data_IF_804952387549
#
_entry.id   IF_804952387549
#
_cell.length_a   1.000
_cell.length_b   1.000
_cell.length_c   1.000
_cell.angle_alpha   90.00
_cell.angle_beta   90.00
_cell.angle_gamma   90.00
#
_symmetry.space_group_name_H-M   'P 1'
#
loop_
_entity.id
_entity.type
_entity.pdbx_description
1 polymer ?
#
# COMPACT_ATOMS: atom_id res chain seq x y z
N UNK A 1 20.02 19.22 -9.24
CA UNK A 1 18.51 18.98 -8.08
C UNK A 1 18.44 19.53 -6.92
N UNK A 2 17.52 20.41 -6.47
CA UNK A 2 17.31 20.71 -5.48
C UNK A 2 17.17 19.77 -4.20
N UNK A 3 18.18 19.76 -3.66
CA UNK A 3 18.32 18.45 -2.47
C UNK A 3 17.20 19.25 -0.89
N UNK A 4 16.87 20.26 -0.66
CA UNK A 4 15.98 20.81 0.23
C UNK A 4 14.66 20.22 0.38
N UNK A 5 14.07 20.17 -0.77
CA UNK A 5 13.06 19.56 -0.83
C UNK A 5 12.79 17.99 -1.27
N UNK A 6 12.16 17.04 -0.27
CA UNK A 6 12.12 15.49 -0.81
C UNK A 6 10.75 15.53 -2.14
N UNK A 7 11.08 14.91 -2.94
CA UNK A 7 10.04 14.93 -3.95
C UNK A 7 8.92 13.87 -3.19
N UNK A 8 7.37 14.32 -3.19
CA UNK A 8 6.34 13.95 -2.08
C UNK A 8 5.75 13.00 -3.00
N UNK A 9 6.12 11.27 -2.68
CA UNK A 9 5.56 10.15 -3.55
C UNK A 9 3.50 9.87 -3.21
N UNK A 10 2.88 10.32 -2.39
CA UNK A 10 1.95 11.21 -2.38
C UNK A 10 1.33 11.18 -3.95
N UNK A 11 1.55 12.49 -4.33
CA UNK A 11 1.45 13.45 -5.58
C UNK A 11 2.29 12.53 -6.42
N UNK A 12 3.52 12.32 -6.40
CA UNK A 12 4.52 12.11 -7.64
C UNK A 12 3.76 10.59 -7.92
N UNK A 13 3.74 9.53 -7.23
CA UNK A 13 3.64 8.04 -7.17
C UNK A 13 2.12 7.92 -7.32
N UNK A 14 1.12 8.15 -6.44
CA UNK A 14 -0.04 7.39 -6.15
C UNK A 14 -0.92 8.53 -7.14
N UNK A 15 -0.87 9.68 -7.13
CA UNK A 15 -1.59 11.04 -8.13
C UNK A 15 -1.48 10.84 -9.21
N UNK A 16 0.34 10.91 -9.34
CA UNK A 16 0.77 10.89 -10.66
C UNK A 16 1.24 9.45 -11.42
N UNK A 17 2.17 8.76 -11.23
CA UNK A 17 2.48 7.84 -11.71
C UNK A 17 1.41 6.60 -11.75
N UNK A 18 1.15 5.94 -11.17
CA UNK A 18 -0.20 4.96 -10.67
C UNK A 18 -1.55 5.16 -11.13
N UNK A 19 -2.03 6.56 -10.96
CA UNK A 19 -3.17 7.34 -11.63
C UNK A 19 -2.56 7.05 -12.81
N UNK A 20 -1.71 7.63 -13.79
CA UNK A 20 -1.40 7.73 -15.19
C UNK A 20 -1.64 6.40 -15.89
N UNK A 21 -0.98 5.16 -14.75
CA UNK A 21 -1.02 3.78 -15.90
C UNK A 21 -2.65 3.31 -15.71
N UNK A 22 -3.04 3.27 -14.67
CA UNK A 22 -4.67 3.12 -14.64
C UNK A 22 -5.43 3.73 -15.80
N UNK A 23 -5.27 5.17 -16.15
CA UNK A 23 -6.28 5.83 -17.12
C UNK A 23 -5.20 5.31 -18.50
N UNK A 24 -4.51 4.84 -18.97
CA UNK A 24 -4.15 4.10 -20.04
C UNK A 24 -4.38 3.16 -20.12
N UNK A 25 -4.88 2.06 -18.33
CA UNK A 25 -5.34 0.84 -18.89
C UNK A 25 -6.83 0.58 -19.26
N UNK A 26 -7.62 1.68 -18.59
CA UNK A 26 -8.79 1.84 -18.38
C UNK A 26 -9.26 2.53 -19.85
N UNK A 27 -8.84 4.19 -19.70
CA UNK A 27 -9.47 4.78 -20.71
C UNK A 27 -8.49 4.87 -21.99
N UNK A 28 -7.30 4.77 -22.65
CA UNK A 28 -5.91 4.98 -23.19
C UNK A 28 -6.39 5.02 -24.45
N UNK A 29 -5.37 4.68 -25.42
CA UNK A 29 -5.38 4.26 -26.59
C UNK A 29 -5.53 2.60 -26.72
N UNK A 30 -5.97 2.25 -28.23
CA UNK A 30 -6.13 0.64 -27.68
C UNK A 30 -5.15 -0.14 -27.84
N UNK A 31 -3.65 0.15 -27.78
CA UNK A 31 -2.47 -0.05 -27.90
C UNK A 31 -2.33 -0.70 -26.59
N UNK A 32 -2.80 -0.05 -25.51
CA UNK A 32 -2.42 -0.64 -24.09
C UNK A 32 -3.62 -0.87 -23.11
N UNK A 33 -4.77 -0.85 -23.90
CA UNK A 33 -6.19 -0.81 -23.18
C UNK A 33 -6.81 -2.00 -22.90
N UNK A 34 -6.95 -2.26 -21.42
CA UNK A 34 -8.06 -3.42 -21.71
C UNK A 34 -9.24 -3.55 -22.14
N UNK A 35 -9.57 -4.72 -22.42
CA UNK A 35 -10.78 -4.48 -23.15
C UNK A 35 -11.98 -4.67 -22.30
N UNK A 36 -13.23 -4.38 -22.42
CA UNK A 36 -14.66 -4.31 -21.67
C UNK A 36 -14.52 -5.49 -20.92
N UNK A 37 -14.08 -6.81 -21.62
CA UNK A 37 -13.86 -8.21 -20.51
C UNK A 37 -13.38 -8.11 -19.91
N UNK A 38 -12.27 -7.51 -19.86
CA UNK A 38 -10.91 -7.74 -18.95
C UNK A 38 -11.12 -6.71 -18.31
N UNK A 39 -11.56 -5.47 -17.96
CA UNK A 39 -12.31 -4.44 -17.11
C UNK A 39 -13.04 -5.20 -16.27
N UNK A 40 -14.30 -5.54 -17.12
CA UNK A 40 -15.22 -6.16 -15.74
C UNK A 40 -14.32 -7.03 -15.57
N UNK A 41 -13.79 -8.37 -15.71
CA UNK A 41 -12.75 -8.82 -14.52
C UNK A 41 -12.19 -8.22 -13.58
N UNK A 42 -11.42 -7.37 -13.75
CA UNK A 42 -10.48 -6.31 -12.98
C UNK A 42 -11.66 -5.87 -12.01
N UNK A 43 -12.59 -5.47 -12.21
CA UNK A 43 -13.45 -4.75 -11.26
C UNK A 43 -14.57 -5.45 -10.68
N UNK A 44 -14.65 -6.77 -10.37
CA UNK A 44 -15.13 -8.21 -10.13
C UNK A 44 -14.32 -8.58 -9.16
N UNK A 45 -12.90 -8.63 -9.45
CA UNK A 45 -11.93 -9.17 -8.71
C UNK A 45 -11.64 -8.28 -7.21
N UNK A 46 -11.82 -6.72 -7.90
CA UNK A 46 -11.60 -5.50 -6.95
C UNK A 46 -12.41 -5.73 -5.77
N UNK A 47 -14.01 -5.98 -6.37
CA UNK A 47 -14.67 -5.96 -5.46
C UNK A 47 -14.90 -7.21 -4.53
N UNK A 48 -14.69 -8.66 -5.17
CA UNK A 48 -14.61 -9.79 -4.33
C UNK A 48 -13.34 -9.81 -2.82
N UNK A 49 -12.24 -8.58 -3.37
CA UNK A 49 -11.34 -7.95 -2.55
C UNK A 49 -11.44 -7.52 -0.65
N UNK A 50 -13.06 -6.56 -0.89
CA UNK A 50 -13.37 -5.83 -0.44
C UNK A 50 -13.69 -6.10 1.06
N UNK A 51 -14.14 -7.32 1.07
CA UNK A 51 -14.59 -8.06 2.51
C UNK A 51 -12.81 -8.46 3.38
N UNK A 52 -11.55 -7.95 2.30
CA UNK A 52 -10.67 -8.82 3.00
C UNK A 52 -9.61 -8.09 3.64
N UNK A 53 -10.15 -6.61 3.13
CA UNK A 53 -8.81 -5.39 3.16
C UNK A 53 -9.17 -5.26 4.61
N UNK A 54 -8.48 -4.95 6.25
CA UNK A 54 -8.25 -4.52 7.01
C UNK A 54 -8.92 -3.19 6.86
N UNK A 55 -9.61 -2.76 8.21
CA UNK A 55 -10.15 -1.13 8.83
C UNK A 55 -8.64 -0.12 8.22
N UNK A 56 -7.60 -0.72 9.22
CA UNK A 56 -6.06 0.20 9.17
C UNK A 56 -6.31 0.92 7.47
N UNK A 57 -6.51 0.65 6.64
CA UNK A 57 -7.11 1.50 5.22
C UNK A 57 -8.27 1.82 5.19
N UNK A 58 -7.49 3.01 5.02
CA UNK A 58 -9.02 4.75 5.52
C UNK A 58 -10.16 3.89 3.76
N UNK A 59 -9.94 2.86 2.80
CA UNK A 59 -10.85 2.73 1.96
C UNK A 59 -10.53 1.78 1.70
N UNK A 60 -12.20 0.56 1.28
CA UNK A 60 -12.02 -0.71 0.43
C UNK A 60 -11.90 0.06 -0.94
N UNK A 61 -11.24 -0.84 -1.51
CA UNK A 61 -10.96 -1.19 -3.20
C UNK A 61 -12.49 -0.82 -3.55
N UNK A 62 -12.66 0.46 -4.68
CA UNK A 62 -13.12 0.21 -5.88
C UNK A 62 -13.34 0.65 -7.07
N UNK A 63 -13.90 0.46 -8.00
CA UNK A 63 -13.90 -0.22 -9.46
C UNK A 63 -13.02 0.89 -9.96
N UNK A 64 -12.40 0.22 -11.11
CA UNK A 64 -11.53 1.28 -11.99
C UNK A 64 -12.32 1.96 -12.87
N UNK A 65 -14.23 2.10 -13.04
CA UNK A 65 -14.89 3.25 -13.71
C UNK A 65 -14.77 4.08 -12.31
N UNK A 66 -14.72 4.37 -11.30
CA UNK A 66 -14.40 5.59 -10.76
C UNK A 66 -12.93 5.99 -10.36
N UNK A 67 -12.09 5.66 -11.42
CA UNK A 67 -11.04 6.55 -11.16
C UNK A 67 -10.42 7.53 -10.53
N UNK A 68 -11.45 8.82 -11.42
CA UNK A 68 -11.31 10.13 -11.27
C UNK A 68 -11.71 10.39 -9.98
N UNK A 69 -12.19 9.95 -9.09
CA UNK A 69 -12.71 9.92 -8.12
C UNK A 69 -12.00 9.65 -6.31
N UNK A 70 -10.99 8.76 -7.09
CA UNK A 70 -10.06 7.58 -6.21
C UNK A 70 -9.12 9.23 -5.71
N UNK A 71 -8.49 8.54 -4.16
CA UNK A 71 -7.65 9.36 -4.14
C UNK A 71 -6.50 8.28 -3.53
N UNK A 72 -4.98 8.94 -3.03
CA UNK A 72 -3.90 9.08 -2.74
C UNK A 72 -3.64 7.38 -2.38
N UNK A 73 -4.80 7.39 -1.12
CA UNK A 73 -4.44 6.09 -0.33
C UNK A 73 -5.52 5.15 -0.59
N UNK A 74 -5.93 5.25 -2.16
CA UNK A 74 -6.72 3.80 -2.57
C UNK A 74 -5.73 3.69 -4.13
N UNK A 75 -4.43 4.72 -4.22
CA UNK A 75 -3.87 4.80 -5.50
C UNK A 75 -2.80 3.79 -4.72
N UNK A 76 -2.37 4.75 -3.54
CA UNK A 76 -1.13 3.64 -2.38
C UNK A 76 -1.71 2.48 -3.02
N UNK A 77 -3.13 1.94 -1.67
CA UNK A 77 -3.24 0.11 -1.89
C UNK A 77 -3.29 -0.26 -2.91
N UNK A 78 -3.76 -0.02 -4.24
CA UNK A 78 -3.92 -0.84 -5.45
C UNK A 78 -2.09 -1.30 -5.76
N UNK A 79 -1.35 0.53 -5.60
CA UNK A 79 0.09 0.41 -6.23
C UNK A 79 0.52 -1.04 -4.94
N UNK A 80 0.31 -1.11 -3.82
CA UNK A 80 1.46 -1.52 -3.15
C UNK A 80 1.12 -3.52 -2.50
N UNK A 81 -0.26 -3.56 -3.04
CA UNK A 81 -1.02 -4.53 -2.46
C UNK A 81 -1.68 -5.51 -3.86
N UNK A 82 -2.99 -4.66 -4.21
CA UNK A 82 -4.18 -5.14 -4.78
C UNK A 82 -3.94 -5.27 -5.83
N UNK A 83 -3.27 -4.85 -7.21
CA UNK A 83 -2.85 -4.42 -8.26
C UNK A 83 -2.15 -5.34 -8.64
N UNK A 84 -1.25 -6.44 -7.73
CA UNK A 84 -0.21 -7.24 -8.07
C UNK A 84 -1.19 -8.82 -8.07
N UNK A 85 -2.63 -8.71 -7.64
CA UNK A 85 -3.42 -9.93 -7.24
C UNK A 85 -4.53 -9.56 -8.78
N UNK A 86 -5.09 -8.37 -8.80
CA UNK A 86 -6.38 -8.04 -9.78
C UNK A 86 -5.96 -8.38 -11.16
N UNK A 87 -4.77 -7.42 -11.58
CA UNK A 87 -4.12 -7.70 -12.95
C UNK A 87 -3.53 -8.63 -13.57
N UNK A 88 -3.08 -9.59 -12.09
CA UNK A 88 -2.62 -10.92 -12.75
C UNK A 88 -3.21 -12.30 -13.42
N UNK A 89 -2.65 -11.89 -14.88
CA UNK A 89 -3.27 -12.84 -15.72
C UNK A 89 -4.39 -12.14 -16.88
N UNK A 90 -4.83 -10.60 -16.78
CA UNK A 90 -5.57 -10.09 -17.17
C UNK A 90 -4.58 -8.87 -18.03
N UNK A 91 -3.38 -8.53 -17.26
CA UNK A 91 -2.54 -7.51 -18.21
C UNK A 91 -1.84 -8.46 -19.10
N UNK A 92 -1.36 -7.85 -20.35
CA UNK A 92 -0.29 -8.72 -21.19
C UNK A 92 0.91 -8.17 -20.12
N UNK A 93 1.91 -9.78 -20.25
CA UNK A 93 3.25 -9.58 -19.62
C UNK A 93 3.97 -8.71 -19.64
N UNK A 94 4.47 -7.95 -20.51
CA UNK A 94 5.05 -6.60 -20.50
C UNK A 94 4.40 -5.63 -19.69
N UNK A 95 3.34 -5.54 -19.73
CA UNK A 95 2.08 -4.14 -18.81
C UNK A 95 2.60 -4.71 -17.43
N UNK A 96 2.77 -6.31 -16.70
CA UNK A 96 2.27 -6.49 -15.57
C UNK A 96 3.80 -6.43 -14.85
N UNK A 97 4.42 -7.07 -16.05
CA UNK A 97 6.10 -6.69 -15.62
C UNK A 97 6.95 -5.85 -15.51
N UNK A 98 6.30 -4.59 -16.04
CA UNK A 98 6.19 -2.99 -16.08
C UNK A 98 6.04 -2.37 -14.83
N UNK A 99 4.50 -3.10 -14.43
CA UNK A 99 3.72 -2.26 -13.17
C UNK A 99 4.48 -2.96 -12.09
N UNK A 100 5.01 -4.27 -12.25
CA UNK A 100 5.62 -4.98 -10.91
C UNK A 100 6.96 -4.43 -10.91
N UNK A 101 7.57 -3.90 -11.41
CA UNK A 101 8.77 -2.88 -11.28
C UNK A 101 8.93 -1.86 -10.36
N UNK A 102 7.65 -0.77 -11.15
CA UNK A 102 7.02 0.29 -9.83
C UNK A 102 6.71 -0.13 -8.75
N UNK A 103 5.82 -1.49 -8.33
CA UNK A 103 5.23 -1.96 -7.70
C UNK A 103 5.86 -2.15 -6.43
N UNK A 104 6.91 -3.17 -7.05
CA UNK A 104 8.17 -3.69 -6.00
C UNK A 104 8.57 -2.71 -5.47
N UNK A 105 9.17 -1.62 -6.27
CA UNK A 105 10.65 -0.59 -5.72
C UNK A 105 9.61 0.46 -4.60
N UNK A 106 8.53 0.60 -5.07
CA UNK A 106 7.76 1.27 -4.35
C UNK A 106 7.58 0.44 -2.61
N UNK A 107 7.20 -0.79 -2.88
CA UNK A 107 7.01 -1.53 -1.67
C UNK A 107 8.45 -1.28 -0.62
N UNK A 108 9.62 -1.41 -1.48
CA UNK A 108 10.77 -1.24 -0.69
C UNK A 108 10.80 -0.14 -0.39
N UNK A 109 10.52 1.48 -1.04
CA UNK A 109 11.06 1.89 -0.47
C UNK A 109 10.23 3.02 0.85
N UNK A 110 8.66 1.90 0.46
CA UNK A 110 7.99 2.58 1.82
C UNK A 110 8.41 2.08 3.48
N UNK A 111 9.08 1.02 3.08
CA UNK A 111 9.18 0.24 4.05
C UNK A 111 10.13 0.75 4.69
N UNK A 112 10.48 1.31 6.29
CA UNK A 112 12.00 1.72 6.77
C UNK A 112 13.11 0.45 6.72
N UNK A 113 12.97 -0.94 7.00
CA UNK A 113 13.78 -1.83 6.85
C UNK A 113 14.22 -1.96 5.46
N UNK A 114 13.33 -2.16 4.30
CA UNK A 114 13.90 -2.60 3.48
C UNK A 114 14.33 -1.23 2.23
N UNK A 115 13.77 -0.17 2.63
CA UNK A 115 14.95 0.75 2.32
C UNK A 115 16.28 1.21 2.33
N UNK A 116 16.62 0.54 3.74
CA UNK A 116 17.96 0.50 4.29
C UNK A 116 18.34 -0.68 3.51
N UNK A 117 18.34 -1.84 3.40
CA UNK A 117 18.49 -2.60 2.51
C UNK A 117 18.89 -2.60 1.35
N UNK A 118 17.77 -2.98 0.55
CA UNK A 118 17.36 -2.78 -0.93
C UNK A 118 17.14 -1.52 -1.64
N UNK A 119 17.90 -0.45 -1.18
CA UNK A 119 17.61 0.80 -1.75
C UNK A 119 18.46 0.90 -3.36
N UNK A 120 19.31 0.23 -3.86
CA UNK A 120 20.25 0.13 -5.26
C UNK A 120 19.21 -0.59 -5.47
N UNK A 121 18.66 -1.72 -5.45
CA UNK A 121 17.81 -2.84 -5.77
C UNK A 121 16.42 -1.63 -6.74
N UNK A 122 15.98 -0.95 -5.63
CA UNK A 122 14.68 -0.33 -5.67
C UNK A 122 15.48 1.07 -6.74
N UNK A 123 16.15 1.01 -7.16
CA UNK A 123 16.98 2.08 -7.99
C UNK A 123 17.25 1.91 -9.34
N UNK A 124 17.70 0.22 -9.50
CA UNK A 124 17.68 0.12 -10.43
C UNK A 124 16.08 -0.88 -11.07
N UNK A 125 15.32 -0.99 -10.45
CA UNK A 125 13.87 -1.28 -10.86
C UNK A 125 12.89 -0.15 -11.28
N UNK A 126 13.53 1.40 -10.68
CA UNK A 126 12.87 2.43 -11.02
C UNK A 126 13.43 2.85 -12.35
N UNK A 127 14.88 2.79 -12.93
CA UNK A 127 15.53 3.20 -13.95
C UNK A 127 14.81 2.10 -15.14
N UNK A 128 14.55 0.64 -14.83
CA UNK A 128 14.25 -0.12 -15.68
C UNK A 128 12.71 0.16 -15.84
N UNK A 129 11.92 0.74 -15.25
CA UNK A 129 10.24 0.86 -15.06
C UNK A 129 10.57 2.54 -15.99
N UNK A 130 11.48 3.49 -16.50
CA UNK A 130 11.48 4.11 -16.89
C UNK A 130 11.84 4.42 -18.41
N UNK A 131 13.03 3.56 -18.38
CA UNK A 131 13.31 2.87 -19.70
C UNK A 131 12.44 2.25 -20.70
N UNK A 132 11.40 1.27 -20.00
CA UNK A 132 10.42 0.52 -20.73
C UNK A 132 9.61 1.13 -20.42
N UNK A 133 9.11 2.35 -19.86
CA UNK A 133 8.07 3.07 -19.98
C UNK A 133 7.67 3.82 -21.39
N UNK A 134 9.05 3.91 -21.52
CA UNK A 134 9.35 4.63 -23.22
C UNK A 134 9.26 3.86 -24.02
N UNK A 135 9.64 2.93 -24.20
CA UNK A 135 9.40 1.77 -25.41
C UNK A 135 7.70 1.19 -25.12
N UNK A 136 7.55 1.14 -24.11
CA UNK A 136 5.82 0.14 -23.99
C UNK A 136 5.12 1.71 -24.57
N UNK A 137 4.92 2.37 -23.88
CA UNK A 137 4.03 3.52 -24.24
C UNK A 137 4.38 4.92 -24.47
N UNK A 138 5.40 5.03 -25.52
CA UNK A 138 6.07 5.93 -25.81
C UNK A 138 6.60 6.75 -25.81
N UNK A 139 6.92 8.32 -25.89
CA UNK A 139 8.09 9.44 -25.28
C UNK A 139 7.23 10.03 -24.39
N UNK A 140 6.17 10.18 -24.62
CA UNK A 140 5.07 11.03 -23.65
C UNK A 140 4.77 9.96 -22.57
N UNK A 141 5.39 9.19 -22.80
CA UNK A 141 5.30 8.24 -20.85
C UNK A 141 6.04 9.17 -19.83
N UNK A 142 7.35 9.95 -20.19
CA UNK A 142 8.16 9.99 -19.78
C UNK A 142 7.56 11.52 -19.33
N UNK A 143 6.82 11.96 -18.80
CA UNK A 143 6.38 13.48 -17.71
C UNK A 143 7.53 13.47 -16.60
N UNK A 144 7.29 14.78 -16.01
CA UNK A 144 8.12 14.89 -15.32
C UNK A 144 7.84 14.01 -13.72
N UNK A 145 6.86 13.65 -13.55
CA UNK A 145 6.54 12.62 -12.30
C UNK A 145 7.33 11.49 -12.31
N UNK A 146 7.42 10.58 -13.81
CA UNK A 146 8.17 9.45 -14.22
C UNK A 146 9.79 9.91 -14.09
N UNK A 147 10.03 10.61 -14.55
CA UNK A 147 11.74 10.83 -14.46
C UNK A 147 11.69 11.19 -13.29
N UNK A 148 10.85 11.87 -12.33
CA UNK A 148 11.22 12.21 -10.45
C UNK A 148 11.42 10.94 -9.70
N UNK A 149 10.64 9.76 -10.64
CA UNK A 149 10.73 8.58 -9.59
C UNK A 149 12.48 8.03 -9.48
N UNK A 150 13.22 8.56 -10.63
CA UNK A 150 14.72 8.19 -10.39
C UNK A 150 15.49 9.02 -8.89
N UNK A 151 14.98 10.01 -8.37
CA UNK A 151 15.71 10.73 -7.42
C UNK A 151 15.31 10.27 -5.84
N UNK A 152 13.44 8.97 -6.13
CA UNK A 152 13.44 9.07 -4.99
C UNK A 152 13.92 7.76 -4.24
N UNK A 153 14.93 7.48 -4.40
CA UNK A 153 15.96 6.06 -3.65
C UNK A 153 17.00 7.24 -2.71
N UNK A 154 17.61 8.50 -3.62
CA UNK A 154 18.29 9.64 -3.04
C UNK A 154 17.84 10.41 -1.84
N UNK A 155 15.99 10.50 -1.70
CA UNK A 155 15.05 11.02 -1.24
C UNK A 155 15.69 10.13 0.10
N UNK A 156 15.09 8.99 0.01
CA UNK A 156 14.84 7.50 0.69
C UNK A 156 16.25 7.27 1.58
N UNK A 157 17.17 8.23 1.54
CA UNK A 157 18.40 7.74 1.79
C UNK A 157 18.64 9.08 2.56
N UNK A 158 18.51 9.80 2.52
CA UNK A 158 18.05 11.31 3.01
C UNK A 158 17.31 11.72 4.05
N UNK A 159 16.22 11.26 4.17
CA UNK A 159 14.62 11.40 4.77
C UNK A 159 14.67 9.92 5.49
N UNK A 160 14.75 9.09 5.01
CA UNK A 160 14.51 7.57 5.57
C UNK A 160 13.40 7.00 4.63
N UNK A 161 12.33 6.01 5.04
CA UNK A 161 11.45 5.62 3.67
C UNK A 161 10.30 6.82 3.57
N UNK A 162 9.70 6.20 2.21
CA UNK A 162 9.19 7.98 1.84
C UNK A 162 7.78 8.33 2.78
N UNK A 163 7.55 7.56 3.51
CA UNK A 163 6.58 7.62 4.26
C UNK A 163 6.94 9.47 5.56
N UNK A 164 8.01 8.76 5.66
CA UNK A 164 8.75 9.96 6.31
C UNK A 164 8.74 11.35 5.95
N UNK A 165 8.94 11.01 4.65
CA UNK A 165 8.88 12.49 3.67
C UNK A 165 7.59 12.92 2.83
N UNK A 166 6.18 12.36 3.24
CA UNK A 166 4.96 12.22 2.59
C UNK A 166 4.03 13.14 3.02
N UNK A 167 3.24 14.32 1.97
CA UNK A 167 2.75 14.83 2.18
C UNK A 167 0.94 14.21 2.98
N UNK A 168 1.08 12.95 2.92
CA UNK A 168 -0.19 12.26 3.73
C UNK A 168 -0.45 12.46 5.16
N UNK A 169 0.73 12.96 5.93
CA UNK A 169 0.12 13.17 7.58
C UNK A 169 -0.07 14.59 7.30
N UNK A 170 0.66 15.47 6.37
CA UNK A 170 0.58 17.23 6.54
C UNK A 170 -1.26 17.12 5.77
N UNK A 171 -1.59 16.47 4.94
CA UNK A 171 -3.01 16.98 3.82
C UNK A 171 -3.57 16.07 5.17
N UNK A 172 -3.83 15.33 5.66
CA UNK A 172 -4.67 14.78 6.48
C UNK A 172 -4.86 16.06 8.24
N UNK A 173 -3.78 16.36 8.46
CA UNK A 173 -3.52 17.29 9.82
C UNK A 173 -4.10 18.55 9.14
N UNK A 174 -4.30 19.08 8.36
CA UNK A 174 -4.15 20.52 7.32
C UNK A 174 -5.99 20.16 6.98
N UNK A 175 -6.56 19.23 7.00
CA UNK A 175 -7.83 18.57 7.18
C UNK A 175 -8.46 18.82 8.24
N UNK A 176 -7.91 18.80 9.16
CA UNK A 176 -8.33 19.11 10.97
C UNK A 176 -8.15 20.15 11.00
N UNK A 177 -7.56 20.83 10.72
CA UNK A 177 -7.23 22.75 10.87
C UNK A 177 -8.87 23.10 10.33
N UNK A 178 -8.90 22.93 9.01
CA UNK A 178 -9.62 23.41 8.25
C UNK A 178 -11.09 23.52 8.81
N UNK A 179 -11.44 22.21 9.98
CA UNK A 179 -12.50 21.54 10.89
C UNK A 179 -12.47 23.18 12.25
N UNK A 180 -11.67 23.22 12.63
CA UNK A 180 -11.86 24.10 13.36
C UNK A 180 -11.99 25.82 13.45
N UNK A 181 -11.95 26.07 12.39
CA UNK A 181 -12.15 27.27 11.22
C UNK A 181 -13.68 27.40 10.36
N UNK A 182 -14.76 28.13 11.27
CA UNK A 182 -16.20 27.68 10.66
C UNK A 182 -16.22 28.83 9.32
N UNK A 183 -15.83 30.31 9.75
CA UNK A 183 -15.82 30.94 9.28
C UNK A 183 -14.75 32.16 8.59
N UNK A 184 -14.68 33.08 7.39
CA UNK A 184 -13.50 33.61 6.65
C UNK A 184 -12.96 34.35 8.21
N UNK A 185 -14.25 34.60 9.44
CA UNK A 185 -13.90 35.65 10.16
C UNK A 185 -12.39 36.02 11.29
N UNK A 186 -11.19 36.19 11.45
CA UNK A 186 -10.85 35.75 12.72
C UNK A 186 -10.36 34.50 12.99
N UNK A 187 -9.62 33.83 11.55
CA UNK A 187 -9.41 32.37 11.28
C UNK A 187 -8.25 32.14 12.41
N UNK A 188 -7.52 32.92 12.48
CA UNK A 188 -6.76 32.34 13.69
C UNK A 188 -7.10 32.32 15.11
N UNK A 189 -7.72 33.29 15.23
CA UNK A 189 -8.49 33.23 16.77
C UNK A 189 -9.21 31.77 17.31
N UNK A 190 -10.10 31.74 15.89
CA UNK A 190 -11.03 30.52 15.88
C UNK A 190 -10.09 29.18 15.89
N UNK A 191 -9.21 29.10 14.76
CA UNK A 191 -8.46 27.62 14.64
C UNK A 191 -7.53 27.95 16.81
N UNK A 192 -6.76 29.04 16.99
CA UNK A 192 -5.77 28.68 18.56
C UNK A 192 -6.56 28.65 19.86
N UNK A 193 -8.31 29.45 19.74
CA UNK A 193 -9.24 29.13 20.84
C UNK A 193 -10.08 27.17 20.52
N UNK A 194 -9.85 26.67 19.35
CA UNK A 194 -9.96 25.36 19.45
C UNK A 194 -8.74 24.54 19.93
N UNK A 195 -7.70 25.08 19.65
CA UNK A 195 -6.32 24.47 19.68
C UNK A 195 -6.01 24.12 21.81
N UNK A 196 -6.18 25.17 22.27
CA UNK A 196 -6.73 25.45 23.29
C UNK A 196 -7.61 24.57 24.38
N UNK A 197 -8.88 24.62 23.91
CA UNK A 197 -10.26 23.74 23.80
C UNK A 197 -9.47 22.41 24.08
N UNK A 198 -8.78 21.48 22.92
CA UNK A 198 -8.04 21.00 22.92
C UNK A 198 -7.52 20.00 23.48
N UNK A 199 -6.31 21.45 24.08
CA UNK A 199 -5.47 20.81 24.94
C UNK A 199 -5.52 20.49 26.30
N UNK A 200 -7.29 21.13 26.96
CA UNK A 200 -7.40 20.50 28.49
C UNK A 200 -8.31 19.53 28.18
N UNK A 201 -7.96 18.90 27.21
CA UNK A 201 -9.07 17.29 27.08
C UNK A 201 -7.56 16.64 27.54
N UNK A 202 -7.69 15.31 28.48
CA UNK A 202 -6.65 14.93 28.77
C UNK A 202 -6.47 14.23 27.61
N UNK A 203 -5.17 14.04 26.63
CA UNK A 203 -5.18 12.93 25.61
C UNK A 203 -4.71 11.61 26.44
N UNK A 204 -5.73 10.77 25.99
CA UNK A 204 -5.13 9.33 26.03
C UNK A 204 -4.24 8.69 25.95
N UNK A 205 -3.11 8.59 26.55
CA UNK A 205 -2.12 7.94 26.35
C UNK A 205 -2.35 6.71 25.09
N UNK A 206 -2.02 6.46 24.06
CA UNK A 206 -2.64 5.53 23.20
C UNK A 206 -2.02 4.19 23.99
N UNK A 207 -2.84 3.80 24.93
CA UNK A 207 -2.75 2.16 25.01
C UNK A 207 -2.25 1.49 23.49
N UNK A 208 -1.18 0.22 23.84
CA UNK A 208 -1.21 -0.58 23.09
C UNK A 208 -2.36 -1.24 21.60
N UNK A 209 -2.25 -0.85 20.37
CA UNK A 209 -3.45 -1.00 19.67
C UNK A 209 -4.03 -2.47 20.11
N UNK A 210 -5.26 -2.57 20.64
CA UNK A 210 -5.78 -3.51 20.79
C UNK A 210 -5.33 -5.02 19.76
N UNK A 211 -5.43 -5.89 20.18
CA UNK A 211 -4.94 -6.99 18.79
C UNK A 211 -6.60 -7.34 18.52
N UNK A 212 -6.65 -7.67 17.32
CA UNK A 212 -8.16 -7.70 16.70
C UNK A 212 -8.21 -8.97 16.24
N UNK A 213 -9.04 -9.86 16.85
CA UNK A 213 -10.28 -10.98 16.53
C UNK A 213 -10.85 -11.19 15.20
N UNK A 214 -11.39 -10.61 15.09
CA UNK A 214 -12.51 -10.52 13.72
C UNK A 214 -11.37 -10.26 12.29
N UNK A 215 -12.12 -11.29 11.48
CA UNK A 215 -11.73 -10.75 9.99
C UNK A 215 -11.91 -9.29 9.28
N UNK A 216 -11.63 -8.60 8.59
CA UNK A 216 -9.78 -8.93 7.93
C UNK A 216 -9.06 -8.32 8.74
N UNK A 217 -9.44 -7.93 9.85
CA UNK A 217 -8.27 -7.38 11.01
C UNK A 217 -7.24 -7.93 11.71
N UNK A 218 -7.32 -9.41 11.92
CA UNK A 218 -7.08 -10.35 13.10
C UNK A 218 -5.83 -11.18 12.08
N UNK A 219 -5.53 -10.54 11.43
CA UNK A 219 -4.16 -11.33 10.43
C UNK A 219 -3.00 -10.97 10.67
N UNK A 220 -1.80 -11.49 11.37
CA UNK A 220 -0.77 -11.07 11.84
C UNK A 220 0.39 -11.99 10.80
N UNK A 221 1.77 -11.63 11.04
CA UNK A 221 2.97 -12.10 11.02
C UNK A 221 3.73 -12.73 12.11
N UNK A 222 3.91 -14.18 12.21
CA UNK A 222 4.49 -14.79 13.44
C UNK A 222 6.01 -14.65 13.26
N UNK A 223 6.14 -15.52 12.16
CA UNK A 223 7.58 -15.51 11.86
C UNK A 223 7.73 -15.33 10.26
N UNK A 224 8.94 -15.25 9.48
CA UNK A 224 9.08 -15.39 7.99
C UNK A 224 8.72 -16.73 7.44
N UNK A 225 8.46 -17.35 7.46
CA UNK A 225 7.86 -18.59 7.14
C UNK A 225 6.07 -19.33 7.82
N UNK A 226 5.78 -18.37 8.09
CA UNK A 226 4.47 -18.60 8.99
C UNK A 226 3.63 -16.85 9.42
N UNK A 227 2.21 -17.15 9.29
CA UNK A 227 1.13 -16.13 9.47
C UNK A 227 0.12 -16.74 10.41
N UNK A 228 -0.55 -15.93 10.76
CA UNK A 228 -1.91 -16.65 11.80
C UNK A 228 -3.19 -15.63 11.52
N UNK A 229 -4.18 -15.60 11.62
CA UNK A 229 -5.78 -15.26 12.26
C UNK A 229 -5.87 -15.41 13.52
N UNK A 230 -5.73 -14.73 14.23
CA UNK A 230 -6.29 -14.58 15.62
C UNK A 230 -7.94 -14.59 15.66
N UNK A 231 -8.28 -15.74 16.49
CA UNK A 231 -9.72 -16.15 16.66
C UNK A 231 -10.66 -15.65 18.16
N UNK A 232 -9.69 -16.33 19.23
CA UNK A 232 -10.17 -16.02 20.48
C UNK A 232 -8.96 -15.32 21.09
N UNK A 233 -8.80 -15.05 22.60
CA UNK A 233 -8.55 -14.92 23.33
C UNK A 233 -8.38 -15.75 24.43
N UNK A 234 -7.65 -16.85 25.29
CA UNK A 234 -7.77 -18.04 26.15
C UNK A 234 -7.74 -17.33 27.79
N UNK A 235 -8.38 -17.85 28.71
CA UNK A 235 -8.79 -17.27 30.02
C UNK A 235 -7.06 -17.08 30.38
N UNK A 236 -6.30 -17.58 30.09
CA UNK A 236 -4.78 -17.35 30.28
C UNK A 236 -4.07 -16.00 29.82
N UNK A 237 -4.90 -15.33 29.08
CA UNK A 237 -4.08 -14.20 27.99
C UNK A 237 -3.69 -14.35 27.01
N UNK A 238 -3.32 -15.76 26.43
CA UNK A 238 -2.81 -16.15 25.51
C UNK A 238 -3.74 -16.04 24.40
N UNK A 239 -3.46 -16.21 22.88
CA UNK A 239 -4.46 -16.13 21.41
C UNK A 239 -4.41 -17.95 21.16
N UNK A 240 -5.68 -18.07 20.77
CA UNK A 240 -5.87 -19.01 19.74
C UNK A 240 -5.76 -18.55 18.55
N UNK A 241 -5.00 -19.46 17.66
CA UNK A 241 -4.78 -18.87 16.30
C UNK A 241 -4.98 -19.96 15.64
N UNK A 242 -5.46 -19.22 14.24
CA UNK A 242 -5.40 -20.52 12.83
C UNK A 242 -4.00 -20.12 12.22
N UNK A 243 -2.87 -21.04 12.48
CA UNK A 243 -1.73 -20.83 11.99
C UNK A 243 -1.60 -21.22 10.67
N UNK A 244 -1.15 -20.56 10.15
CA UNK A 244 -0.81 -20.87 8.16
C UNK A 244 0.75 -21.11 8.15
N UNK A 245 1.38 -22.32 8.14
CA UNK A 245 2.68 -22.99 7.68
C UNK A 245 2.94 -23.11 6.66
N UNK A 246 4.62 -22.71 6.26
CA UNK A 246 4.87 -23.14 5.21
C UNK A 246 4.75 -21.53 3.81
N UNK A 247 4.43 -20.51 4.47
CA UNK A 247 4.85 -19.60 3.31
C UNK A 247 5.77 -19.56 2.12
N UNK A 248 5.36 -19.29 1.29
CA UNK A 248 6.02 -19.72 -0.40
C UNK A 248 6.04 -18.05 -0.93
N UNK A 249 6.55 -17.94 -1.71
CA UNK A 249 6.96 -16.86 -2.72
C UNK A 249 5.74 -16.91 -3.32
N UNK A 250 4.92 -15.56 -3.78
CA UNK A 250 3.97 -15.41 -4.26
C UNK A 250 4.21 -15.32 -5.82
N UNK A 251 4.95 -14.54 -6.06
CA UNK A 251 5.54 -14.15 -6.94
C UNK A 251 7.55 -14.33 -7.11
N UNK A 252 7.85 -14.49 -8.70
CA UNK A 252 8.93 -14.56 -8.36
C UNK A 252 9.95 -13.13 -9.49
N UNK A 253 8.92 -12.35 -10.29
CA UNK A 253 9.52 -11.73 -10.94
C UNK A 253 9.07 -10.28 -10.09
N UNK A 254 9.54 -8.82 -10.51
CA UNK A 254 11.12 -8.96 -10.67
C UNK A 254 11.80 -9.93 -9.51
N UNK A 255 11.74 -9.77 -8.22
CA UNK A 255 11.93 -10.98 -7.56
C UNK A 255 11.35 -12.00 -6.33
N UNK A 256 11.78 -12.45 -5.78
CA UNK A 256 11.30 -13.20 -4.35
C UNK A 256 10.20 -12.32 -3.82
N UNK A 257 8.98 -12.11 -3.87
CA UNK A 257 7.89 -11.64 -3.07
C UNK A 257 8.00 -11.65 -1.73
N UNK A 258 8.56 -13.02 -1.29
CA UNK A 258 9.17 -12.88 0.33
C UNK A 258 9.74 -11.57 0.74
N UNK A 259 10.63 -10.85 -0.11
CA UNK A 259 11.12 -9.72 0.32
C UNK A 259 10.39 -8.81 0.49
N UNK A 260 9.30 -8.30 -0.55
CA UNK A 260 8.18 -7.23 0.17
C UNK A 260 7.35 -7.66 0.65
N UNK A 261 7.20 -8.77 1.16
CA UNK A 261 6.12 -9.12 2.20
C UNK A 261 4.82 -9.90 1.87
N UNK A 262 5.20 -11.08 0.19
CA UNK A 262 3.64 -10.91 -0.26
C UNK A 262 4.31 -12.58 0.19
N UNK A 263 3.14 -13.60 0.06
CA UNK A 263 3.38 -14.89 0.38
C UNK A 263 2.17 -16.12 -0.22
N UNK A 264 2.22 -17.11 -0.27
CA UNK A 264 0.75 -17.67 -0.09
C UNK A 264 1.34 -18.49 0.67
N UNK A 265 -0.42 -19.19 1.20
CA UNK A 265 -0.28 -19.38 2.80
C UNK A 265 -0.06 -21.35 2.49
N UNK A 266 0.44 -21.63 3.19
CA UNK A 266 0.29 -23.16 2.78
C UNK A 266 -0.86 -24.09 4.36
N UNK A 267 -0.25 -24.76 4.60
CA UNK A 267 -1.16 -25.86 5.28
C UNK A 267 -1.53 -24.96 7.00
N UNK A 268 -2.97 -24.92 7.37
CA UNK A 268 -3.05 -24.23 8.60
C UNK A 268 -3.47 -25.12 9.51
N UNK A 269 -2.81 -24.97 10.95
CA UNK A 269 -3.52 -25.35 12.15
C UNK A 269 -3.47 -24.36 13.11
N UNK A 270 -4.43 -25.36 14.01
CA UNK A 270 -4.94 -24.46 15.48
C UNK A 270 -3.65 -24.21 16.42
N UNK A 271 -3.28 -23.29 17.05
CA UNK A 271 -2.19 -22.91 17.96
C UNK A 271 -2.44 -22.35 19.10
N UNK A 272 -2.01 -22.40 20.02
CA UNK A 272 -1.74 -21.53 20.94
C UNK A 272 -0.20 -20.14 21.06
N UNK A 273 -0.63 -19.35 20.62
CA UNK A 273 0.73 -18.33 20.73
C UNK A 273 0.52 -16.96 21.94
N UNK A 274 1.27 -16.63 22.28
CA UNK A 274 1.73 -15.49 22.84
C UNK A 274 1.82 -14.32 22.30
N UNK A 275 1.39 -13.36 22.47
CA UNK A 275 1.16 -12.17 21.81
C UNK A 275 2.59 -11.22 21.48
N UNK A 276 3.30 -11.71 22.64
CA UNK A 276 4.84 -11.22 21.42
C UNK A 276 5.34 -11.81 20.71
N UNK A 277 4.45 -13.22 19.99
CA UNK A 277 5.04 -14.12 18.80
C UNK A 277 4.51 -13.03 17.68
N UNK A 278 3.02 -11.86 17.49
CA UNK A 278 3.02 -11.41 16.60
C UNK A 278 3.74 -10.17 16.32
N UNK A 279 4.44 -10.13 15.13
CA UNK A 279 5.68 -9.12 14.40
C UNK A 279 5.21 -8.34 13.54
N UNK A 280 3.74 -8.55 13.45
CA UNK A 280 3.37 -7.46 12.32
C UNK A 280 2.25 -7.69 11.87
N UNK A 281 1.39 -6.79 11.23
CA UNK A 281 0.39 -6.35 10.85
C UNK A 281 -0.08 -7.18 9.45
N UNK A 282 -0.90 -8.24 8.91
CA UNK A 282 -0.85 -8.49 7.36
C UNK A 282 -2.42 -8.64 7.21
N UNK A 283 -2.86 -8.84 5.94
CA UNK A 283 -4.05 -9.37 5.67
C UNK A 283 -3.99 -10.51 4.33
N UNK A 284 -5.17 -11.43 4.27
CA UNK A 284 -5.03 -12.67 3.68
C UNK A 284 -6.13 -11.69 2.95
N UNK A 285 -6.11 -12.43 1.46
CA UNK A 285 -6.71 -12.02 0.14
C UNK A 285 -6.82 -13.12 -0.51
N UNK A 286 -8.04 -13.04 -1.52
CA UNK A 286 -8.02 -14.55 -2.56
C UNK A 286 -7.35 -13.70 -3.96
N UNK A 287 -6.85 -14.99 -4.24
CA UNK A 287 -6.36 -14.53 -5.74
C UNK A 287 -7.15 -14.93 -6.85
N UNK A 288 -6.90 -14.95 -8.21
CA UNK A 288 -8.36 -15.30 -9.13
C UNK A 288 -7.49 -16.74 -9.72
N UNK A 289 -7.17 -17.75 -8.77
CA UNK A 289 -6.66 -19.24 -8.80
C UNK A 289 -7.10 -19.83 -7.47
N UNK A 290 -8.05 -18.73 -6.54
CA UNK A 290 -8.72 -19.79 -5.01
C UNK A 290 -7.46 -19.89 -4.31
N UNK A 291 -6.18 -18.79 -4.27
CA UNK A 291 -4.94 -18.78 -3.43
C UNK A 291 -4.93 -18.27 -2.36
N UNK A 292 -4.87 -18.59 -1.73
CA UNK A 292 -4.78 -17.24 -0.06
C UNK A 292 -3.05 -16.66 -0.14
N UNK A 293 -3.47 -15.48 -0.30
CA UNK A 293 -2.15 -15.07 -0.68
C UNK A 293 -1.56 -13.82 0.63
N UNK A 294 -0.88 -13.87 1.23
CA UNK A 294 -0.79 -12.94 2.78
C UNK A 294 -0.35 -11.45 2.07
N UNK A 295 -0.28 -10.57 1.99
CA UNK A 295 0.38 -8.96 2.49
C UNK A 295 0.56 -9.04 3.68
N UNK A 296 1.79 -8.50 3.81
CA UNK A 296 2.41 -7.64 5.00
C UNK A 296 2.44 -6.74 4.61
N UNK A 297 1.43 -5.72 6.00
CA UNK A 297 1.39 -3.97 5.85
C UNK A 297 2.78 -3.51 6.06
N UNK A 298 2.90 -2.80 4.64
CA UNK A 298 4.31 -2.57 4.31
C UNK A 298 4.61 -1.10 5.23
N UNK A 299 3.58 -0.58 5.85
CA UNK A 299 3.81 1.12 6.51
C UNK A 299 2.81 0.94 7.33
N UNK A 300 3.11 2.29 8.15
CA UNK A 300 2.14 2.85 8.66
C UNK A 300 0.87 4.01 8.44
N UNK A 301 -0.29 3.28 8.84
CA UNK A 301 -1.54 4.01 8.12
C UNK A 301 -2.07 5.05 9.11
N UNK A 302 -0.75 6.00 9.68
CA UNK A 302 -1.46 6.95 11.02
C UNK A 302 -1.99 8.03 10.13
#
# INVERSE_FOLDING_TARGET
MIKSFPADYMHQCCLGVMRKMLLLWSQGKSGHRLSPAQLREVNQRLRNLRSDIPHIFARKPRSLEDLERWKATEFRQFMLYTGKVVLRGILPESLYSHFMAFSVALCILVSPHLTQTHNVYAHELLTYFVEQGRYIYGKEFLVYNVHSLLHLTADATTYGSLDKCSAFAFESYMHQLKKMVRSGNHVLVQAAKRLQERSQIPIQTSEERPIQLKHPNNVYIVSPTSCCEVLERTNSGKLLCRVFSHLTSYLYEPCDSMIYGAYVCGPSKMEILDKTNLQGRAMILEDGHGRKVVFSLLHDLD
#
